data_IF_236740283188
#
_entry.id   IF_236740283188
#
_cell.length_a   1.000
_cell.length_b   1.000
_cell.length_c   1.000
_cell.angle_alpha   90.00
_cell.angle_beta   90.00
_cell.angle_gamma   90.00
#
_symmetry.space_group_name_H-M   'P 1'
#
loop_
_entity.id
_entity.type
_entity.pdbx_description
1 polymer ?
#
# COMPACT_ATOMS: atom_id res chain seq x y z
N UNK A 1 16.53 -11.56 1.26
CA UNK A 1 14.98 -12.25 1.31
C UNK A 1 14.13 -10.70 1.43
N UNK A 2 13.27 -11.13 0.79
CA UNK A 2 12.40 -9.96 1.01
C UNK A 2 11.50 -10.14 2.21
N UNK A 3 11.47 -9.25 3.32
CA UNK A 3 10.37 -9.87 4.18
C UNK A 3 8.99 -8.57 3.94
N UNK A 4 8.51 -9.14 2.82
CA UNK A 4 7.54 -8.80 2.59
C UNK A 4 6.55 -10.01 1.57
N UNK A 5 5.68 -10.77 2.36
CA UNK A 5 5.05 -11.94 1.31
C UNK A 5 4.35 -11.71 0.47
N UNK A 6 3.96 -10.02 0.35
CA UNK A 6 2.55 -10.14 -0.74
C UNK A 6 3.22 -10.78 -2.27
N UNK A 7 4.25 -10.66 -2.47
CA UNK A 7 5.10 -11.12 -3.69
C UNK A 7 4.65 -12.46 -3.92
N UNK A 8 4.86 -13.33 -2.77
CA UNK A 8 4.92 -14.91 -2.56
C UNK A 8 3.33 -15.11 -2.88
N UNK A 9 2.54 -14.30 -1.98
CA UNK A 9 1.33 -14.39 -2.24
C UNK A 9 0.00 -14.25 -3.43
N UNK A 10 0.86 -13.37 -3.88
CA UNK A 10 0.11 -12.78 -5.46
C UNK A 10 0.78 -13.84 -6.33
N UNK A 11 1.74 -14.68 -6.58
CA UNK A 11 2.25 -15.41 -7.28
C UNK A 11 2.00 -17.03 -6.93
N UNK A 12 1.93 -17.35 -5.45
CA UNK A 12 0.57 -18.74 -5.58
C UNK A 12 -0.94 -18.10 -5.60
N UNK A 13 -1.64 -17.56 -5.55
CA UNK A 13 -2.73 -17.23 -5.92
C UNK A 13 -3.28 -17.47 -7.71
N UNK A 14 -2.18 -16.49 -8.15
CA UNK A 14 -2.41 -16.86 -9.51
C UNK A 14 -2.17 -18.31 -10.16
N UNK A 15 -1.36 -18.58 -9.36
CA UNK A 15 -0.86 -20.38 -9.60
C UNK A 15 -2.11 -21.07 -9.44
N UNK A 16 -2.23 -20.69 -8.17
CA UNK A 16 -3.88 -21.52 -7.44
C UNK A 16 -4.79 -21.29 -8.78
N UNK A 17 -5.47 -20.30 -8.67
CA UNK A 17 -6.14 -19.73 -10.10
C UNK A 17 -6.19 -20.88 -11.50
N UNK A 18 -5.19 -20.40 -11.81
CA UNK A 18 -4.72 -21.28 -12.93
C UNK A 18 -4.67 -22.80 -13.23
N UNK A 19 -4.47 -23.11 -12.14
CA UNK A 19 -4.37 -24.91 -11.68
C UNK A 19 -6.05 -25.36 -11.88
N UNK A 20 -6.71 -24.56 -10.70
CA UNK A 20 -8.46 -24.91 -10.75
C UNK A 20 -9.11 -24.69 -12.31
N UNK A 21 -8.99 -23.46 -12.66
CA UNK A 21 -9.48 -23.66 -13.89
C UNK A 21 -8.95 -24.34 -15.32
N UNK A 22 -7.97 -25.23 -15.48
CA UNK A 22 -7.40 -26.53 -15.94
C UNK A 22 -8.26 -27.42 -15.55
N UNK A 23 -8.01 -27.58 -14.43
CA UNK A 23 -9.04 -28.69 -13.68
C UNK A 23 -10.50 -28.70 -13.71
N UNK A 24 -11.12 -27.61 -14.02
CA UNK A 24 -12.43 -27.79 -14.58
C UNK A 24 -13.35 -27.33 -13.23
N UNK A 25 -12.94 -26.40 -12.40
CA UNK A 25 -13.61 -26.22 -11.23
C UNK A 25 -13.51 -24.38 -11.19
N UNK A 26 -14.34 -24.21 -10.30
CA UNK A 26 -14.89 -22.66 -10.26
C UNK A 26 -13.73 -21.72 -9.73
N UNK A 27 -13.06 -21.12 -11.09
CA UNK A 27 -12.08 -20.16 -10.62
C UNK A 27 -12.23 -19.40 -9.33
N UNK A 28 -11.44 -19.00 -8.77
CA UNK A 28 -11.51 -18.24 -7.22
C UNK A 28 -11.64 -16.66 -8.28
N UNK A 29 -12.20 -16.24 -7.60
CA UNK A 29 -12.67 -14.90 -7.88
C UNK A 29 -11.66 -13.52 -8.52
N UNK A 30 -11.84 -12.45 -9.16
CA UNK A 30 -10.63 -12.08 -9.31
C UNK A 30 -10.28 -10.67 -8.72
N UNK A 31 -9.05 -10.67 -8.02
CA UNK A 31 -8.50 -9.97 -7.16
C UNK A 31 -9.14 -8.30 -6.91
N UNK A 32 -9.31 -7.86 -6.21
CA UNK A 32 -10.41 -6.35 -6.89
C UNK A 32 -9.27 -5.37 -5.65
N UNK A 33 -8.76 -5.84 -5.03
CA UNK A 33 -7.29 -4.78 -4.17
C UNK A 33 -6.32 -5.58 -3.44
N UNK A 34 -5.20 -4.78 -2.97
CA UNK A 34 -3.90 -5.94 -2.55
C UNK A 34 -3.70 -4.73 -1.33
N UNK A 35 -4.07 -5.02 -0.34
CA UNK A 35 -3.33 -4.29 0.86
C UNK A 35 -1.98 -4.92 1.73
N UNK A 36 -0.86 -4.35 1.97
CA UNK A 36 -0.02 -4.69 2.26
C UNK A 36 0.45 -4.02 3.90
N UNK A 37 0.66 -4.61 5.05
CA UNK A 37 1.34 -3.64 5.73
C UNK A 37 2.32 -4.25 6.35
N UNK A 38 3.33 -2.91 6.57
CA UNK A 38 4.22 -3.28 7.00
C UNK A 38 4.56 -3.09 8.71
N UNK A 39 6.06 -3.73 9.22
CA UNK A 39 6.20 -3.58 10.92
C UNK A 39 7.05 -2.48 11.01
N UNK A 40 6.87 -1.56 10.21
CA UNK A 40 7.61 -0.15 10.20
C UNK A 40 8.86 0.15 9.33
N UNK A 41 9.32 1.14 9.65
CA UNK A 41 10.65 1.42 8.55
C UNK A 41 11.77 2.18 9.57
N UNK A 42 12.71 1.78 9.74
CA UNK A 42 13.81 2.90 10.05
C UNK A 42 14.45 4.07 8.96
N UNK A 43 13.51 5.74 9.08
CA UNK A 43 13.85 6.34 8.43
C UNK A 43 15.57 7.04 8.68
N UNK A 44 16.10 6.26 7.64
CA UNK A 44 17.49 6.61 7.31
C UNK A 44 17.53 8.54 7.55
N UNK A 45 17.85 8.86 8.35
CA UNK A 45 17.53 10.43 8.13
C UNK A 45 18.18 10.84 7.05
N UNK A 46 17.42 11.46 6.48
CA UNK A 46 17.58 12.23 5.17
C UNK A 46 17.10 13.53 4.98
N UNK A 47 17.93 14.36 4.60
CA UNK A 47 17.90 15.66 4.07
C UNK A 47 16.92 16.05 3.55
N UNK A 48 15.87 16.65 3.44
CA UNK A 48 15.13 17.77 2.93
C UNK A 48 15.29 17.86 1.52
N UNK A 49 14.07 16.95 0.77
CA UNK A 49 13.74 16.95 -0.83
C UNK A 49 12.41 17.80 -1.19
N UNK A 50 12.08 18.52 -0.50
CA UNK A 50 10.60 19.52 -0.31
C UNK A 50 10.68 20.45 -1.76
N UNK A 51 12.01 19.89 -2.79
CA UNK A 51 11.82 20.53 -4.30
C UNK A 51 10.84 19.89 -5.07
N UNK A 52 11.74 18.85 -5.33
CA UNK A 52 11.20 18.06 -6.54
C UNK A 52 9.74 17.75 -6.24
N UNK A 53 8.70 17.48 -5.47
CA UNK A 53 6.98 17.48 -5.69
C UNK A 53 6.20 18.62 -5.80
N UNK A 54 7.04 19.71 -5.57
CA UNK A 54 6.02 21.10 -6.12
C UNK A 54 6.07 21.46 -7.55
N UNK A 55 7.06 20.55 -8.50
CA UNK A 55 7.07 21.66 -9.63
C UNK A 55 6.61 20.40 -10.84
N UNK A 56 5.97 19.02 -10.15
CA UNK A 56 5.51 18.00 -10.48
C UNK A 56 4.11 18.38 -10.14
N UNK A 57 3.66 18.66 -9.07
CA UNK A 57 2.04 18.86 -8.72
C UNK A 57 1.58 20.61 -9.65
N UNK A 58 2.62 21.49 -9.73
CA UNK A 58 2.52 22.50 -11.11
C UNK A 58 2.24 21.98 -11.91
N UNK A 59 2.50 20.56 -12.74
CA UNK A 59 2.55 19.98 -14.33
C UNK A 59 0.94 19.63 -14.07
N UNK A 60 1.07 18.41 -13.56
CA UNK A 60 -0.43 18.13 -13.00
C UNK A 60 -1.78 18.87 -12.59
N UNK A 61 -1.36 20.42 -12.08
CA UNK A 61 -2.61 21.17 -12.31
C UNK A 61 -4.12 21.18 -13.28
N UNK A 62 -3.43 21.08 -14.55
CA UNK A 62 -3.63 21.73 -16.08
C UNK A 62 -5.04 20.77 -16.11
N UNK A 63 -5.48 19.33 -15.29
CA UNK A 63 -5.71 18.08 -15.85
C UNK A 63 -6.79 17.60 -14.79
N UNK A 64 -8.06 17.62 -15.28
CA UNK A 64 -9.55 17.53 -14.38
C UNK A 64 -9.12 16.62 -12.96
N UNK A 65 -9.60 17.47 -12.06
CA UNK A 65 -9.98 17.00 -10.81
C UNK A 65 -10.30 15.49 -10.69
N UNK A 66 -10.34 14.77 -11.30
CA UNK A 66 -10.86 12.88 -11.18
C UNK A 66 -9.05 12.41 -11.36
N UNK A 67 -8.32 13.46 -12.62
CA UNK A 67 -6.62 12.78 -12.21
C UNK A 67 -6.26 13.20 -11.43
N UNK A 68 -6.29 14.31 -10.69
CA UNK A 68 -5.48 14.43 -9.60
C UNK A 68 -5.47 14.05 -8.22
N UNK A 69 -6.64 13.23 -7.69
CA UNK A 69 -6.48 12.41 -6.79
C UNK A 69 -5.71 11.22 -7.12
N UNK A 70 -5.87 10.62 -8.22
CA UNK A 70 -4.82 9.67 -8.89
C UNK A 70 -3.70 9.81 -8.53
N UNK A 71 -3.07 10.78 -9.06
CA UNK A 71 -1.69 11.68 -9.55
C UNK A 71 -1.18 11.52 -8.22
N UNK A 72 -1.79 11.94 -7.13
CA UNK A 72 -1.34 12.49 -5.62
C UNK A 72 -0.80 10.87 -4.57
N UNK A 73 -2.25 9.88 -4.90
CA UNK A 73 -1.55 8.71 -4.54
C UNK A 73 -0.37 8.12 -5.13
N UNK A 74 -0.52 8.52 -6.31
CA UNK A 74 1.08 7.71 -7.41
C UNK A 74 2.04 8.85 -6.36
N UNK A 75 1.97 10.33 -6.37
CA UNK A 75 2.95 10.93 -5.90
C UNK A 75 3.60 10.08 -4.32
N UNK A 76 2.84 10.06 -3.81
CA UNK A 76 2.72 9.18 -1.98
C UNK A 76 2.99 8.46 -2.43
N UNK A 77 3.23 7.20 -3.14
CA UNK A 77 3.86 6.59 -3.81
C UNK A 77 5.40 6.45 -4.50
N UNK A 78 5.75 6.76 -4.67
CA UNK A 78 6.88 7.73 -5.21
C UNK A 78 8.15 7.82 -4.11
N UNK A 79 7.78 8.58 -2.77
CA UNK A 79 7.87 8.99 -1.75
C UNK A 79 8.37 7.48 -0.64
N UNK A 80 7.74 6.89 -0.51
CA UNK A 80 7.74 5.39 -0.02
C UNK A 80 8.32 4.24 -0.86
N UNK A 81 9.86 4.39 -0.92
CA UNK A 81 10.60 3.82 -1.53
C UNK A 81 11.03 2.19 -0.73
N UNK A 82 9.72 1.41 -0.27
CA UNK A 82 9.83 0.34 0.75
C UNK A 82 10.49 -0.89 -0.14
N UNK A 83 11.51 -0.91 -0.91
CA UNK A 83 12.38 -1.57 -1.58
C UNK A 83 11.91 -2.21 -2.77
N UNK A 84 13.25 -2.88 -4.01
CA UNK A 84 12.67 -3.47 -4.60
C UNK A 84 11.62 -4.77 -5.06
N UNK A 85 11.39 -5.00 -3.87
CA UNK A 85 9.80 -5.99 -3.58
C UNK A 85 8.46 -5.71 -4.14
N UNK A 86 8.54 -4.90 -3.40
CA UNK A 86 7.55 -3.98 -3.26
C UNK A 86 7.04 -3.11 -4.05
N UNK A 87 7.73 -2.31 -5.21
CA UNK A 87 7.97 -1.42 -6.12
C UNK A 87 7.71 -2.97 -7.42
N UNK A 88 8.28 -3.72 -7.29
CA UNK A 88 7.81 -4.73 -8.25
C UNK A 88 6.30 -5.05 -8.22
N UNK A 89 5.44 -5.55 -6.89
CA UNK A 89 4.33 -6.11 -6.64
C UNK A 89 3.74 -4.76 -7.38
N UNK A 90 3.68 -3.48 -7.02
CA UNK A 90 2.99 -2.23 -7.23
C UNK A 90 3.02 -2.21 -8.90
N UNK A 91 4.01 -2.46 -9.39
CA UNK A 91 4.09 -2.28 -10.97
C UNK A 91 3.37 -3.45 -11.99
N UNK A 92 3.80 -4.39 -10.79
CA UNK A 92 2.31 -5.57 -11.79
C UNK A 92 1.12 -5.67 -11.00
N UNK A 93 0.78 -5.29 -10.09
CA UNK A 93 -0.46 -4.97 -9.09
C UNK A 93 -1.76 -3.90 -10.32
N UNK A 94 0.02 -2.89 -10.92
CA UNK A 94 -1.23 -1.95 -11.87
C UNK A 94 -0.87 -2.00 -13.22
N UNK A 95 -0.46 -3.40 -13.80
CA UNK A 95 -0.70 -3.82 -14.82
C UNK A 95 -1.57 -4.57 -15.03
N UNK A 96 -2.09 -5.05 -13.47
CA UNK A 96 -3.79 -6.15 -13.81
C UNK A 96 -4.69 -5.36 -13.15
N UNK A 97 -4.62 -3.58 -13.23
CA UNK A 97 -5.98 -2.75 -12.89
C UNK A 97 -6.09 -3.10 -11.59
N UNK A 98 -5.60 -3.73 -10.59
CA UNK A 98 -5.46 -3.95 -9.40
C UNK A 98 -4.92 -2.84 -8.28
N UNK A 99 -5.67 -1.71 -7.88
CA UNK A 99 -5.02 -1.27 -6.68
C UNK A 99 -4.17 -1.51 -5.45
N UNK A 100 -3.25 -0.96 -5.19
CA UNK A 100 -2.04 -1.67 -4.45
C UNK A 100 -1.67 -0.49 -3.01
N UNK A 101 -2.13 -0.56 -2.23
CA UNK A 101 -2.08 -0.36 -0.87
C UNK A 101 -0.81 -0.33 0.28
N UNK A 102 -0.11 0.20 0.60
CA UNK A 102 0.95 -0.08 1.89
C UNK A 102 1.19 0.97 2.58
N UNK A 103 0.73 0.67 3.94
CA UNK A 103 0.97 1.10 5.13
C UNK A 103 2.50 0.73 5.99
N UNK A 104 3.58 1.72 6.43
CA UNK A 104 4.46 1.09 6.85
C UNK A 104 5.04 2.26 7.77
N UNK A 105 4.78 2.79 8.71
CA UNK A 105 4.91 3.50 9.35
C UNK A 105 6.08 3.75 9.83
N UNK A 106 7.22 5.16 9.39
CA UNK A 106 8.35 4.95 9.60
C UNK A 106 8.68 5.02 11.20
N UNK A 107 9.71 4.44 12.04
CA UNK A 107 9.68 4.27 13.27
C UNK A 107 10.65 5.25 13.80
N UNK A 108 10.72 6.20 14.65
CA UNK A 108 11.56 6.76 15.04
C UNK A 108 12.90 6.27 15.54
N UNK A 109 12.97 4.87 16.47
CA UNK A 109 14.24 4.07 16.82
C UNK A 109 14.14 3.16 16.26
N UNK A 110 15.83 2.43 15.90
CA UNK A 110 15.84 1.49 15.24
C UNK A 110 15.53 0.14 16.56
N UNK A 111 14.31 -0.43 16.54
CA UNK A 111 14.21 -1.85 17.60
C UNK A 111 14.73 -2.85 17.14
N UNK A 112 15.29 -3.91 17.75
CA UNK A 112 15.04 -4.71 17.38
C UNK A 112 14.07 -6.02 17.71
N UNK A 113 14.23 -7.19 16.96
CA UNK A 113 13.05 -7.47 17.12
C UNK A 113 13.02 -8.53 18.62
N UNK A 114 13.60 -8.54 19.38
CA UNK A 114 13.65 -9.39 20.60
C UNK A 114 13.02 -8.16 21.49
N UNK A 115 13.20 -6.79 21.12
CA UNK A 115 12.78 -5.78 21.91
C UNK A 115 11.47 -5.84 23.01
N UNK A 116 10.85 -6.31 23.98
CA UNK A 116 10.36 -6.54 24.73
C UNK A 116 9.70 -5.32 25.89
N UNK A 117 10.76 -4.35 26.17
CA UNK A 117 10.47 -3.48 27.11
C UNK A 117 9.32 -2.65 26.78
N UNK A 118 8.31 -2.21 27.50
CA UNK A 118 7.23 -2.05 27.12
C UNK A 118 7.19 -0.17 26.67
N UNK A 119 8.40 0.40 27.14
CA UNK A 119 8.67 1.35 27.22
C UNK A 119 9.09 1.90 25.47
N UNK A 120 9.44 0.97 24.66
CA UNK A 120 9.61 0.95 23.29
C UNK A 120 8.42 0.58 21.99
N UNK A 121 7.71 -0.38 22.72
CA UNK A 121 6.25 -0.69 22.60
C UNK A 121 5.80 0.52 22.17
N UNK A 122 5.29 0.90 23.09
CA UNK A 122 4.62 2.60 23.39
C UNK A 122 4.80 3.31 22.51
N UNK A 123 6.15 3.19 22.82
CA UNK A 123 7.13 4.51 21.12
C UNK A 123 6.92 4.30 19.69
N UNK A 124 6.93 2.66 19.46
CA UNK A 124 6.16 2.60 18.20
C UNK A 124 4.58 2.78 17.79
N UNK A 125 3.78 2.07 18.78
CA UNK A 125 2.47 2.57 18.78
C UNK A 125 2.20 3.98 18.51
N UNK A 126 2.79 4.98 19.34
CA UNK A 126 2.76 6.37 18.70
C UNK A 126 3.29 6.58 18.19
N UNK A 127 4.47 6.54 17.59
CA UNK A 127 4.61 6.27 16.02
C UNK A 127 4.01 6.32 14.84
N UNK A 128 3.49 4.90 14.88
CA UNK A 128 2.32 4.26 14.29
C UNK A 128 0.77 5.13 14.20
N UNK A 129 0.58 5.79 15.02
CA UNK A 129 -0.63 7.17 15.56
C UNK A 129 -0.35 8.06 15.12
N UNK A 130 0.74 8.34 15.04
CA UNK A 130 1.19 9.67 14.34
C UNK A 130 0.99 9.68 12.72
N UNK A 131 1.47 8.73 12.63
CA UNK A 131 1.73 8.16 11.45
C UNK A 131 0.29 7.66 10.34
N UNK A 132 -0.69 7.32 11.25
CA UNK A 132 -2.10 7.19 10.70
C UNK A 132 -2.72 8.16 10.65
N UNK A 133 -2.64 9.34 11.66
CA UNK A 133 -2.97 10.93 11.84
C UNK A 133 -2.73 11.63 10.32
N UNK A 134 -1.18 11.28 10.35
CA UNK A 134 -1.22 12.08 8.72
C UNK A 134 -1.37 11.49 7.38
N UNK A 135 -1.37 9.96 7.50
CA UNK A 135 -1.84 9.37 6.40
C UNK A 135 -3.36 9.18 6.31
N UNK A 136 -4.82 9.82 7.02
CA UNK A 136 -5.81 9.68 7.59
C UNK A 136 -6.54 9.88 6.26
N UNK A 137 -6.29 10.23 4.94
CA UNK A 137 -6.67 10.56 3.85
C UNK A 137 -7.06 9.71 3.26
N UNK A 138 -5.64 9.04 3.29
CA UNK A 138 -5.40 7.28 2.50
C UNK A 138 -6.30 6.27 2.74
N UNK A 139 -6.37 6.68 4.52
CA UNK A 139 -7.39 5.37 5.31
C UNK A 139 -8.68 5.33 4.90
N UNK A 140 -9.32 6.90 4.67
CA UNK A 140 -10.31 7.35 4.21
C UNK A 140 -10.67 6.87 2.81
N UNK A 141 -9.81 7.06 1.56
CA UNK A 141 -10.11 6.41 0.70
C UNK A 141 -9.86 5.18 0.73
N UNK A 142 -9.30 4.47 1.14
CA UNK A 142 -9.33 2.76 0.87
C UNK A 142 -10.43 2.61 1.69
N UNK A 143 -11.27 2.94 2.66
CA UNK A 143 -12.03 2.54 3.05
C UNK A 143 -13.20 2.90 2.28
N UNK A 144 -13.47 3.97 1.57
CA UNK A 144 -14.46 4.20 0.60
C UNK A 144 -14.47 3.54 -0.59
N UNK A 145 -13.16 2.91 -0.88
CA UNK A 145 -13.03 1.85 -1.89
C UNK A 145 -13.46 0.35 -1.04
N UNK A 146 -13.66 0.45 -0.21
CA UNK A 146 -13.86 -0.99 0.69
C UNK A 146 -15.30 -1.05 0.51
N UNK A 147 -16.10 0.24 0.75
CA UNK A 147 -17.45 0.14 1.26
C UNK A 147 -17.98 -0.10 -0.51
N UNK A 148 -17.62 0.79 -1.60
CA UNK A 148 -18.10 0.36 -2.86
C UNK A 148 -17.97 -0.85 -3.55
N UNK A 149 -16.96 -1.35 -2.77
CA UNK A 149 -16.74 -2.73 -3.50
C UNK A 149 -17.38 -3.87 -2.66
N UNK A 150 -17.95 -3.80 -1.33
CA UNK A 150 -18.57 -4.38 -0.65
C UNK A 150 -20.38 -4.17 -0.98
N UNK A 151 -20.77 -2.80 -1.40
CA UNK A 151 -22.06 -2.69 -2.32
C UNK A 151 -22.09 -3.13 -4.00
N UNK A 152 -21.09 -3.03 -4.64
CA UNK A 152 -21.23 -4.17 -6.23
C UNK A 152 -21.17 -5.75 -5.58
N UNK A 153 -20.60 -6.35 -4.40
CA UNK A 153 -21.24 -7.61 -4.20
C UNK A 153 -22.59 -8.48 -3.63
N UNK A 154 -23.34 -7.22 -3.45
CA UNK A 154 -24.86 -7.60 -3.13
C UNK A 154 -26.03 -6.91 -3.92
N UNK A 155 -26.13 -7.36 -5.56
CA UNK A 155 -26.92 -7.12 -6.34
C UNK A 155 -27.98 -7.32 -5.82
N UNK A 156 -28.97 -8.05 -5.05
CA UNK A 156 -30.17 -8.08 -4.55
C UNK A 156 -30.91 -7.41 -3.63
N UNK A 157 -30.78 -5.97 -4.22
CA UNK A 157 -32.66 -5.40 -3.71
C UNK A 157 -33.09 -4.88 -4.76
#
# INVERSE_FOLDING_TARGET
>A
MANNPTEVLLTEYYRYKQIEEYVGHESPPPLSCVISLGTGMITPLTISSKGRANDIIKFFSRTTEQIKNMAMVFIKQITASDGLPVEKVRHWTFSNGVPYFRFSPPLSQKIDLDENRDTFVMQMMWDTEVYMAECADELEELARYLQCLHSTQDPSL
#
